data_IF_660286894515
#
_entry.id   IF_660286894515
#
_cell.length_a   1.000
_cell.length_b   1.000
_cell.length_c   1.000
_cell.angle_alpha   90.00
_cell.angle_beta   90.00
_cell.angle_gamma   90.00
#
_symmetry.space_group_name_H-M   'P 1'
#
loop_
_entity.id
_entity.type
_entity.pdbx_description
1 polymer ?
#
# COMPACT_ATOMS: atom_id res chain seq x y z
N UNK A 1 1.05 27.76 -17.15
CA UNK A 1 0.41 26.27 -16.73
C UNK A 1 -1.11 26.57 -17.25
N UNK A 2 -1.68 25.27 -18.08
CA UNK A 2 -2.63 25.11 -18.57
C UNK A 2 -3.67 25.60 -17.84
N UNK A 3 -5.31 26.00 -17.65
CA UNK A 3 -5.87 25.92 -16.54
C UNK A 3 -7.06 25.37 -17.31
N UNK A 4 -7.18 24.14 -16.54
CA UNK A 4 -8.50 23.57 -17.26
C UNK A 4 -10.04 24.41 -16.60
N UNK A 5 -11.03 24.43 -18.01
CA UNK A 5 -12.08 24.72 -17.98
C UNK A 5 -13.18 24.23 -17.06
N UNK A 6 -12.97 24.05 -16.31
CA UNK A 6 -14.32 22.81 -15.57
C UNK A 6 -14.22 23.97 -13.71
N UNK A 7 -15.66 24.19 -13.79
CA UNK A 7 -16.26 24.70 -12.29
C UNK A 7 -16.36 23.64 -11.55
N UNK A 8 -15.87 22.74 -10.88
CA UNK A 8 -16.36 22.08 -10.29
C UNK A 8 -16.10 22.25 -9.13
N UNK A 9 -16.92 22.76 -8.09
CA UNK A 9 -16.70 22.57 -6.50
C UNK A 9 -16.79 21.43 -5.45
N UNK A 10 -16.04 21.04 -4.76
CA UNK A 10 -16.08 19.92 -3.74
C UNK A 10 -15.76 20.65 -2.15
N UNK A 11 -16.53 19.95 -0.84
CA UNK A 11 -16.00 20.24 -0.07
C UNK A 11 -15.41 19.96 0.36
N UNK A 12 -14.18 20.64 1.29
CA UNK A 12 -13.03 20.09 1.97
C UNK A 12 -13.52 19.21 3.48
N UNK A 13 -12.68 17.62 3.59
CA UNK A 13 -13.49 17.18 4.51
C UNK A 13 -12.70 16.97 6.11
N UNK A 14 -11.93 18.25 6.28
CA UNK A 14 -10.88 19.01 6.96
C UNK A 14 -12.18 20.16 7.84
N UNK A 15 -11.75 21.08 6.64
CA UNK A 15 -12.97 22.59 7.18
C UNK A 15 -13.97 22.59 6.79
N UNK A 16 -14.54 21.57 6.32
CA UNK A 16 -15.42 21.66 5.42
C UNK A 16 -16.33 23.16 4.67
N UNK A 17 -15.08 23.51 4.12
CA UNK A 17 -15.03 25.01 3.50
C UNK A 17 -15.74 24.23 1.92
N UNK A 18 -16.51 24.90 1.11
CA UNK A 18 -16.79 24.44 -0.09
C UNK A 18 -16.20 25.40 -1.34
N UNK A 19 -15.05 24.91 -2.16
CA UNK A 19 -13.90 25.35 -3.02
C UNK A 19 -14.06 25.04 -3.82
N UNK A 20 -13.75 25.82 -5.26
CA UNK A 20 -13.61 25.40 -6.80
C UNK A 20 -11.90 24.58 -6.77
N UNK A 21 -12.28 23.62 -7.55
CA UNK A 21 -11.34 22.65 -7.66
C UNK A 21 -10.37 23.40 -8.89
N UNK A 22 -9.27 23.09 -8.81
CA UNK A 22 -8.12 23.34 -10.27
C UNK A 22 -7.32 22.08 -11.07
N UNK A 23 -7.63 20.51 -10.27
CA UNK A 23 -7.25 19.88 -11.08
C UNK A 23 -8.13 18.49 -10.32
N UNK A 24 -8.89 17.58 -11.43
CA UNK A 24 -9.95 16.78 -11.08
C UNK A 24 -9.56 16.24 -9.27
N UNK A 25 -8.28 15.64 -9.23
CA UNK A 25 -7.80 15.08 -7.70
C UNK A 25 -7.74 15.91 -6.81
N UNK A 26 -7.98 17.10 -7.14
CA UNK A 26 -8.16 17.95 -5.72
C UNK A 26 -9.15 17.82 -4.61
N UNK A 27 -8.58 17.19 -3.70
CA UNK A 27 -9.88 16.81 -2.14
C UNK A 27 -9.80 17.60 -1.38
N UNK A 28 -8.96 18.95 -1.27
CA UNK A 28 -8.66 19.82 -0.03
C UNK A 28 -8.67 21.13 -0.49
N UNK A 29 -9.27 22.04 0.05
CA UNK A 29 -9.17 23.39 -0.28
C UNK A 29 -7.77 24.20 -0.17
N UNK A 30 -7.28 23.46 0.58
CA UNK A 30 -5.67 24.82 0.48
C UNK A 30 -4.60 23.45 1.02
N UNK A 31 -3.57 24.11 1.34
CA UNK A 31 -1.85 23.57 1.80
C UNK A 31 -2.07 22.89 3.18
N UNK A 32 -2.61 23.67 3.61
CA UNK A 32 -2.76 23.37 5.08
C UNK A 32 -3.42 22.16 5.79
N UNK A 33 -4.71 22.19 5.18
CA UNK A 33 -6.07 21.22 4.81
C UNK A 33 -5.21 19.88 4.46
N UNK A 34 -4.40 19.84 3.11
CA UNK A 34 -3.83 18.73 3.14
C UNK A 34 -2.95 18.22 4.18
N UNK A 35 -1.94 19.10 4.59
CA UNK A 35 -0.76 18.32 5.61
C UNK A 35 -1.77 18.37 7.03
N UNK A 36 -2.84 18.66 7.19
CA UNK A 36 -3.47 18.02 8.26
C UNK A 36 -4.44 16.45 8.04
N UNK A 37 -4.62 16.71 6.71
CA UNK A 37 -5.26 15.27 6.40
C UNK A 37 -3.82 14.26 6.33
N UNK A 38 -2.56 14.55 6.12
CA UNK A 38 -1.46 13.61 6.26
C UNK A 38 -1.00 13.37 7.03
N UNK A 39 -0.99 14.47 8.16
CA UNK A 39 -0.60 13.78 9.38
C UNK A 39 -1.44 12.89 10.46
N UNK A 40 -2.76 13.06 10.09
CA UNK A 40 -4.45 12.57 10.63
C UNK A 40 -3.79 11.36 9.94
N UNK A 41 -3.13 10.80 8.76
CA UNK A 41 -3.22 9.91 7.99
C UNK A 41 -2.08 8.58 8.70
N UNK A 42 -0.65 9.98 8.65
CA UNK A 42 0.36 9.34 9.22
C UNK A 42 0.22 8.48 11.00
N UNK A 43 -0.88 9.62 11.72
CA UNK A 43 -1.08 9.35 13.11
C UNK A 43 -1.52 7.89 13.18
N UNK A 44 -2.49 7.30 12.19
CA UNK A 44 -3.52 6.34 12.47
C UNK A 44 -2.33 5.31 11.80
N UNK A 45 -1.73 5.20 10.87
CA UNK A 45 -0.92 4.54 10.32
C UNK A 45 0.35 4.26 11.50
N UNK A 46 0.37 5.23 12.14
CA UNK A 46 1.94 4.57 13.58
C UNK A 46 1.23 4.20 14.74
N UNK A 47 -0.09 4.31 14.91
CA UNK A 47 -0.95 3.67 16.33
C UNK A 47 -1.27 1.97 15.60
N UNK A 48 -1.81 2.05 14.62
CA UNK A 48 -2.05 0.92 13.96
C UNK A 48 -0.81 -0.05 13.81
N UNK A 49 0.35 0.31 13.38
CA UNK A 49 1.79 -0.61 13.66
C UNK A 49 2.16 -0.90 14.85
N UNK A 50 1.81 0.25 16.03
CA UNK A 50 1.73 -0.26 17.38
C UNK A 50 0.85 -1.35 17.95
N UNK A 51 -0.50 -1.32 17.23
CA UNK A 51 -1.37 -2.45 17.83
C UNK A 51 -1.02 -3.13 17.01
N UNK A 52 -0.18 -3.65 15.76
CA UNK A 52 0.16 -5.16 15.36
C UNK A 52 1.30 -5.06 16.03
N UNK A 53 2.61 -4.28 16.51
CA UNK A 53 3.83 -5.16 17.01
C UNK A 53 3.06 -5.77 18.54
N UNK A 54 2.44 -5.08 19.26
CA UNK A 54 1.72 -5.89 20.47
C UNK A 54 0.83 -6.88 19.68
N UNK A 55 0.19 -7.37 18.73
CA UNK A 55 -0.82 -7.96 18.75
C UNK A 55 0.23 -9.56 18.16
N UNK A 56 1.68 -8.97 17.97
CA UNK A 56 2.85 -10.43 17.85
C UNK A 56 3.01 -10.80 18.93
N UNK A 57 2.99 -10.14 20.07
CA UNK A 57 3.72 -10.28 21.50
C UNK A 57 2.91 -11.46 22.03
N UNK A 58 1.71 -10.98 22.20
CA UNK A 58 0.12 -11.71 23.00
C UNK A 58 0.60 -13.25 22.59
N UNK A 59 0.44 -14.16 23.57
CA UNK A 59 0.77 -15.42 23.10
C UNK A 59 -0.46 -16.25 23.28
N UNK A 60 -0.95 -16.60 22.49
CA UNK A 60 -2.57 -17.32 21.95
C UNK A 60 -3.10 -18.23 23.37
N UNK A 61 -2.15 -18.61 24.09
CA UNK A 61 -2.38 -19.29 25.25
C UNK A 61 -2.85 -18.52 26.15
N UNK A 62 -2.92 -17.52 26.19
CA UNK A 62 -3.43 -16.61 27.48
C UNK A 62 -5.08 -16.17 27.51
N UNK A 63 -5.56 -16.53 28.52
CA UNK A 63 -7.57 -16.89 28.81
C UNK A 63 -7.67 -15.36 28.87
N UNK A 64 -6.83 -14.28 30.10
CA UNK A 64 -6.96 -13.11 30.36
C UNK A 64 -6.54 -12.06 29.42
N UNK A 65 -6.75 -11.31 28.77
CA UNK A 65 -6.47 -10.00 28.20
C UNK A 65 -6.75 -8.64 29.26
N UNK A 66 -5.21 -7.65 29.02
CA UNK A 66 -5.94 -6.60 29.34
C UNK A 66 -6.25 -5.60 28.58
N UNK A 67 -6.86 -4.44 28.72
CA UNK A 67 -7.84 -3.51 27.82
C UNK A 67 -6.69 -2.96 26.50
N UNK A 68 -5.71 -3.13 26.63
CA UNK A 68 -4.70 -2.40 24.94
C UNK A 68 -4.48 -3.38 24.54
N UNK A 69 -4.02 -4.93 25.26
CA UNK A 69 -4.19 -6.37 24.44
C UNK A 69 -5.45 -6.55 23.75
N UNK A 70 -6.43 -6.81 24.03
CA UNK A 70 -7.53 -6.69 23.27
C UNK A 70 -7.98 -5.67 22.47
N UNK A 71 -7.26 -4.32 22.39
CA UNK A 71 -7.69 -3.22 21.30
C UNK A 71 -6.67 -3.85 20.02
N UNK A 72 -5.66 -4.17 20.67
CA UNK A 72 -4.31 -4.85 19.67
C UNK A 72 -4.76 -5.65 18.81
N UNK A 73 -5.98 -6.75 18.94
CA UNK A 73 -6.38 -8.20 18.98
C UNK A 73 -7.72 -8.02 17.94
N UNK A 74 -8.09 -7.05 18.42
CA UNK A 74 -9.80 -7.05 18.23
C UNK A 74 -9.76 -5.47 17.54
N UNK A 75 -10.72 -5.74 16.76
CA UNK A 75 -11.74 -4.49 15.72
C UNK A 75 -12.45 -3.70 17.22
N UNK A 76 -12.14 -2.95 17.78
CA UNK A 76 -12.64 -2.71 19.16
C UNK A 76 -11.60 -1.57 19.80
N UNK A 77 -12.71 -0.66 19.77
CA UNK A 77 -12.05 0.88 20.39
C UNK A 77 -12.17 0.68 22.11
N UNK A 78 -10.54 1.10 22.75
CA UNK A 78 -10.51 0.90 24.37
C UNK A 78 -12.44 1.75 24.97
N UNK A 79 -12.91 3.04 24.46
CA UNK A 79 -13.77 3.47 24.91
C UNK A 79 -15.05 2.57 24.93
N UNK A 80 -15.19 1.69 23.60
CA UNK A 80 -16.42 0.97 23.59
C UNK A 80 -16.33 -0.05 24.67
N UNK A 81 -14.84 -0.81 25.20
CA UNK A 81 -14.32 -1.81 26.04
C UNK A 81 -15.34 -1.17 26.92
N UNK A 82 -14.67 -0.04 27.72
CA UNK A 82 -15.26 0.57 28.64
C UNK A 82 -16.42 1.23 29.18
N UNK A 83 -17.13 1.32 27.79
CA UNK A 83 -18.67 1.57 27.78
C UNK A 83 -19.73 -0.11 28.62
N UNK A 84 -18.73 -1.24 27.58
CA UNK A 84 -19.59 -2.02 27.73
C UNK A 84 -19.32 -2.99 28.60
N UNK A 85 -18.23 -2.58 29.39
CA UNK A 85 -17.84 -2.47 30.74
C UNK A 85 -18.47 -2.70 31.74
N UNK A 86 -18.99 -1.29 31.87
CA UNK A 86 -19.39 -0.07 32.74
C UNK A 86 -21.11 -0.98 32.49
N UNK A 87 -21.86 -1.26 31.31
CA UNK A 87 -23.06 -1.31 31.42
C UNK A 87 -22.75 -3.38 31.86
N UNK A 88 -22.06 -3.78 32.55
CA UNK A 88 -22.34 -4.76 32.54
C UNK A 88 -21.99 -6.23 31.55
N UNK A 89 -21.75 -5.94 30.41
CA UNK A 89 -22.20 -6.82 29.21
C UNK A 89 -21.16 -7.68 28.89
N UNK A 90 -19.49 -7.14 29.45
CA UNK A 90 -18.49 -8.02 29.04
C UNK A 90 -18.17 -8.36 30.46
N UNK A 91 -17.70 -9.31 31.15
CA UNK A 91 -17.28 -9.75 32.22
C UNK A 91 -16.09 -9.19 32.38
N UNK A 92 -15.44 -8.63 32.98
CA UNK A 92 -14.34 -8.13 33.68
C UNK A 92 -13.49 -8.39 34.84
N UNK A 93 -12.41 -8.89 35.29
CA UNK A 93 -11.88 -9.16 36.73
C UNK A 93 -10.85 -7.94 36.90
N UNK A 94 -10.62 -7.07 38.02
CA UNK A 94 -10.45 -6.31 37.98
C UNK A 94 -9.04 -6.54 39.25
N UNK A 95 -7.66 -6.57 39.10
CA UNK A 95 -6.91 -7.02 39.70
C UNK A 95 -5.92 -5.62 40.45
N UNK A 96 -6.35 -4.78 40.53
CA UNK A 96 -5.82 -3.37 40.82
C UNK A 96 -6.25 -2.24 40.36
N UNK A 97 -5.35 -1.73 40.72
CA UNK A 97 -5.27 -0.26 39.59
C UNK A 97 -4.84 -0.45 38.35
N UNK A 98 -5.68 0.07 37.35
CA UNK A 98 -5.55 0.06 35.66
C UNK A 98 -5.33 -1.39 35.39
N UNK A 99 -5.68 -2.61 36.18
CA UNK A 99 -5.46 -3.79 36.33
C UNK A 99 -7.23 -4.69 35.46
N UNK A 100 -7.39 -3.87 34.73
CA UNK A 100 -8.44 -4.68 33.65
C UNK A 100 -8.41 -5.65 33.29
N UNK A 101 -8.77 -6.81 33.60
CA UNK A 101 -8.86 -8.48 32.97
C UNK A 101 -10.32 -8.76 32.05
N UNK A 102 -10.15 -9.44 31.08
CA UNK A 102 -10.77 -9.43 29.94
C UNK A 102 -10.82 -10.85 29.33
N UNK A 103 -12.05 -11.49 29.65
CA UNK A 103 -11.94 -13.05 28.92
C UNK A 103 -11.74 -12.94 27.50
N UNK A 104 -10.79 -13.59 27.22
CA UNK A 104 -10.87 -13.66 25.69
C UNK A 104 -11.64 -14.62 24.64
N UNK A 105 -12.26 -15.15 25.47
CA UNK A 105 -14.00 -16.15 24.65
C UNK A 105 -14.95 -15.18 24.89
N UNK A 106 -15.31 -14.35 25.43
CA UNK A 106 -16.28 -13.74 25.31
C UNK A 106 -16.04 -12.38 24.41
N UNK A 107 -14.73 -12.18 24.09
CA UNK A 107 -14.01 -10.81 22.84
C UNK A 107 -14.47 -11.43 21.53
N UNK A 108 -13.74 -12.78 21.71
CA UNK A 108 -13.82 -13.90 20.28
C UNK A 108 -15.25 -13.83 19.83
N UNK A 109 -16.58 -13.91 20.87
CA UNK A 109 -17.99 -13.90 20.18
C UNK A 109 -18.23 -12.53 19.71
N UNK A 110 -17.84 -11.79 20.51
CA UNK A 110 -18.58 -10.12 20.42
C UNK A 110 -17.64 -9.44 18.80
N UNK A 111 -16.47 -9.66 18.96
CA UNK A 111 -15.66 -8.67 17.65
C UNK A 111 -14.67 -9.51 16.93
N UNK A 112 -14.93 -9.26 15.85
CA UNK A 112 -14.16 -10.05 14.56
C UNK A 112 -12.38 -9.58 14.89
N UNK A 113 -11.71 -10.55 15.18
CA UNK A 113 -10.31 -9.77 15.24
C UNK A 113 -9.86 -8.82 13.64
N UNK A 114 -9.05 -8.16 14.30
CA UNK A 114 -8.69 -6.96 13.89
C UNK A 114 -8.13 -7.85 12.08
N UNK A 115 -8.27 -7.45 11.03
CA UNK A 115 -7.83 -7.97 9.79
C UNK A 115 -6.80 -6.84 9.66
N UNK A 116 -5.42 -8.11 9.16
CA UNK A 116 -4.12 -7.01 9.12
C UNK A 116 -4.96 -5.71 7.71
N UNK A 117 -4.66 -4.25 7.58
CA UNK A 117 -4.62 -3.82 6.81
C UNK A 117 -3.88 -4.27 5.60
N UNK A 118 -4.64 -4.76 4.17
CA UNK A 118 -3.82 -5.06 2.93
C UNK A 118 -2.82 -3.87 2.92
N UNK A 119 -1.67 -4.19 2.89
CA UNK A 119 -0.86 -3.13 2.34
C UNK A 119 -1.44 -2.94 1.05
N UNK A 120 -2.00 -1.53 0.38
CA UNK A 120 -2.15 -1.26 -0.95
C UNK A 120 -1.14 -1.63 -1.92
N UNK A 121 -1.20 -3.12 -2.73
CA UNK A 121 -0.20 -3.77 -3.19
C UNK A 121 0.52 -2.83 -4.14
N UNK A 122 1.83 -2.70 -3.45
CA UNK A 122 2.89 -1.68 -3.65
C UNK A 122 2.63 -1.61 -5.20
N UNK A 123 2.45 -0.48 -5.73
CA UNK A 123 2.49 -0.07 -7.34
C UNK A 123 3.89 -0.58 -7.89
N UNK A 124 4.08 -1.46 -8.64
CA UNK A 124 5.23 -2.48 -9.17
C UNK A 124 6.01 -0.54 -9.31
N UNK A 125 7.31 -0.50 -8.78
CA UNK A 125 8.63 0.22 -8.66
C UNK A 125 8.69 0.57 -10.28
N UNK A 126 8.96 1.33 -10.93
CA UNK A 126 8.85 2.21 -12.42
C UNK A 126 10.14 1.04 -12.71
N UNK A 127 10.05 0.25 -12.90
CA UNK A 127 11.62 -0.39 -13.55
C UNK A 127 12.81 0.28 -14.46
N UNK A 128 13.45 0.72 -13.40
CA UNK A 128 14.65 1.60 -13.80
C UNK A 128 15.65 0.76 -14.48
N UNK A 129 15.45 1.08 -15.90
CA UNK A 129 16.30 0.11 -16.62
C UNK A 129 17.75 1.15 -17.02
N UNK A 130 19.17 0.07 -16.79
CA UNK A 130 20.30 0.72 -16.89
C UNK A 130 20.45 0.52 -18.21
N UNK A 131 20.20 1.52 -19.26
CA UNK A 131 20.62 1.97 -20.79
C UNK A 131 21.65 2.23 -20.98
N UNK A 132 22.95 1.64 -20.16
CA UNK A 132 24.20 1.77 -20.47
C UNK A 132 24.40 0.65 -21.80
N UNK A 133 25.50 1.03 -22.68
CA UNK A 133 25.53 0.07 -23.34
C UNK A 133 26.26 -1.81 -22.85
N UNK A 134 27.02 -1.68 -21.78
CA UNK A 134 27.37 -2.36 -21.39
C UNK A 134 26.35 -3.79 -21.02
N UNK A 135 24.87 -2.80 -20.48
CA UNK A 135 23.62 -3.87 -20.04
C UNK A 135 22.36 -3.45 -21.48
N UNK A 136 22.65 -3.33 -22.22
CA UNK A 136 21.78 -3.70 -23.97
C UNK A 136 22.40 -4.68 -24.78
N UNK A 137 21.47 -5.14 -25.42
CA UNK A 137 21.72 -6.09 -27.05
C UNK A 137 21.64 -5.02 -27.68
N UNK A 138 22.48 -4.98 -28.99
CA UNK A 138 21.72 -4.26 -30.05
C UNK A 138 21.00 -5.33 -30.84
N UNK A 139 20.17 -4.92 -31.68
CA UNK A 139 19.00 -5.86 -32.10
C UNK A 139 19.78 -7.13 -33.06
N UNK A 140 20.90 -6.59 -33.87
CA UNK A 140 21.71 -7.58 -34.59
C UNK A 140 22.27 -8.60 -33.52
N UNK A 141 22.43 -8.03 -32.05
CA UNK A 141 23.02 -9.20 -31.48
C UNK A 141 22.18 -10.21 -30.62
N UNK A 142 20.70 -9.72 -30.65
CA UNK A 142 19.61 -9.89 -30.06
C UNK A 142 19.14 -11.42 -31.30
N UNK A 143 19.48 -10.85 -32.52
CA UNK A 143 18.75 -11.62 -33.89
C UNK A 143 19.83 -13.07 -34.14
N UNK A 144 21.04 -12.48 -33.50
CA UNK A 144 22.35 -13.97 -33.69
C UNK A 144 22.41 -14.67 -32.72
N UNK A 145 21.97 -14.15 -31.33
CA UNK A 145 21.84 -14.70 -30.02
C UNK A 145 20.81 -16.02 -29.60
N UNK A 146 19.68 -15.17 -30.25
CA UNK A 146 18.37 -16.06 -30.12
C UNK A 146 17.87 -17.00 -31.43
N UNK A 147 18.89 -16.62 -32.50
CA UNK A 147 18.27 -16.80 -34.03
C UNK A 147 16.95 -16.85 -34.55
N UNK A 148 16.10 -15.11 -34.41
CA UNK A 148 15.36 -14.69 -34.68
C UNK A 148 15.43 -13.53 -35.53
N UNK A 149 14.92 -13.68 -36.68
CA UNK A 149 14.63 -12.58 -37.55
C UNK A 149 14.55 -11.27 -37.25
N UNK A 150 15.33 -10.07 -37.66
CA UNK A 150 15.07 -8.57 -36.60
C UNK A 150 13.57 -7.88 -37.01
N UNK A 151 13.08 -8.43 -37.87
CA UNK A 151 11.20 -7.73 -38.02
C UNK A 151 10.49 -8.86 -36.91
N UNK A 152 11.38 -9.85 -36.48
CA UNK A 152 10.32 -10.60 -35.24
C UNK A 152 10.81 -10.04 -34.04
N UNK A 153 12.20 -9.79 -33.81
CA UNK A 153 12.82 -8.82 -32.28
C UNK A 153 11.59 -7.74 -32.45
N UNK A 154 11.72 -6.89 -33.39
CA UNK A 154 10.94 -5.58 -33.35
C UNK A 154 9.40 -6.19 -33.24
N UNK A 155 8.76 -6.62 -33.82
CA UNK A 155 7.19 -6.86 -33.11
C UNK A 155 7.33 -7.37 -31.69
N UNK A 156 8.07 -8.12 -31.03
CA UNK A 156 8.46 -8.64 -29.58
C UNK A 156 8.61 -7.32 -28.89
N UNK A 157 9.47 -6.70 -29.57
CA UNK A 157 9.89 -5.27 -28.32
C UNK A 157 8.69 -4.56 -28.19
N UNK A 158 7.82 -3.91 -29.51
CA UNK A 158 6.74 -3.38 -29.46
C UNK A 158 5.29 -4.02 -28.27
N UNK A 159 5.62 -5.80 -29.12
CA UNK A 159 4.66 -6.31 -28.21
C UNK A 159 4.57 -6.42 -26.61
N UNK A 160 5.30 -6.33 -26.02
CA UNK A 160 6.01 -6.16 -24.73
C UNK A 160 6.66 -5.14 -24.04
N UNK A 161 6.88 -3.59 -24.77
CA UNK A 161 6.70 -2.51 -24.48
C UNK A 161 7.79 -2.37 -23.91
N UNK A 162 9.04 -2.84 -24.81
CA UNK A 162 10.20 -2.79 -24.13
C UNK A 162 11.06 -1.34 -24.35
N UNK A 163 11.48 -0.63 -23.32
CA UNK A 163 12.30 0.49 -23.92
C UNK A 163 13.25 0.62 -24.90
N UNK A 164 13.48 0.99 -25.51
CA UNK A 164 14.85 0.82 -26.60
C UNK A 164 15.50 2.23 -27.02
N UNK A 165 16.65 1.97 -26.89
CA UNK A 165 17.51 3.66 -27.45
C UNK A 165 18.22 3.49 -28.38
N UNK A 166 17.80 4.55 -28.83
CA UNK A 166 19.19 4.60 -30.33
C UNK A 166 20.34 5.56 -29.75
N UNK A 167 21.83 5.00 -29.59
CA UNK A 167 22.61 5.66 -29.71
C UNK A 167 23.66 5.30 -31.04
N UNK A 168 23.68 6.38 -32.02
CA UNK A 168 24.15 6.31 -33.19
C UNK A 168 23.52 5.73 -34.11
N UNK A 169 24.33 4.52 -34.54
CA UNK A 169 23.59 4.21 -35.92
C UNK A 169 22.62 2.74 -35.49
N UNK A 170 23.39 2.37 -33.56
CA UNK A 170 22.22 1.10 -33.42
C UNK A 170 21.28 1.39 -32.49
N UNK A 171 20.17 0.46 -32.35
CA UNK A 171 19.62 0.35 -30.99
C UNK A 171 19.81 -0.63 -30.03
N UNK A 172 19.52 0.24 -28.88
CA UNK A 172 19.76 -0.78 -27.86
C UNK A 172 18.66 -1.27 -27.17
N UNK A 173 18.56 -2.42 -26.72
CA UNK A 173 17.59 -3.13 -25.87
C UNK A 173 18.09 -3.80 -24.53
N UNK A 174 17.55 -3.28 -23.48
CA UNK A 174 17.52 -4.12 -22.23
C UNK A 174 18.09 -5.48 -22.25
N UNK A 175 19.17 -5.94 -22.04
CA UNK A 175 19.25 -7.60 -21.98
C UNK A 175 18.50 -8.43 -21.25
N UNK A 176 18.39 -7.91 -19.70
CA UNK A 176 17.12 -7.92 -18.89
C UNK A 176 16.27 -8.71 -19.38
N UNK A 177 15.31 -7.94 -20.02
CA UNK A 177 14.36 -7.93 -20.38
C UNK A 177 13.95 -8.51 -21.60
N UNK A 178 15.00 -8.78 -22.42
CA UNK A 178 14.84 -9.74 -23.72
C UNK A 178 15.49 -10.88 -23.24
N UNK A 179 16.45 -11.57 -21.93
CA UNK A 179 16.55 -12.92 -21.61
C UNK A 179 15.15 -13.59 -21.02
N UNK A 180 14.43 -12.53 -20.33
CA UNK A 180 13.25 -12.92 -19.56
C UNK A 180 12.24 -13.39 -21.08
N UNK A 181 11.95 -12.62 -21.52
CA UNK A 181 11.05 -12.84 -22.63
C UNK A 181 11.17 -13.93 -23.73
N UNK A 182 12.74 -13.98 -23.98
CA UNK A 182 12.84 -15.59 -24.41
C UNK A 182 13.26 -16.99 -23.65
N UNK A 183 13.57 -16.68 -22.88
CA UNK A 183 13.47 -17.81 -21.20
C UNK A 183 11.87 -18.08 -21.60
N UNK A 184 10.86 -17.50 -20.93
CA UNK A 184 10.08 -16.97 -21.20
C UNK A 184 8.84 -18.54 -22.37
N UNK A 185 9.65 -17.57 -23.56
CA UNK A 185 9.03 -18.58 -24.68
C UNK A 185 10.24 -19.77 -25.12
N UNK A 186 9.65 -20.56 -24.56
CA UNK A 186 10.37 -22.10 -24.46
C UNK A 186 10.18 -22.17 -26.12
N UNK A 187 11.23 -22.00 -27.15
CA UNK A 187 12.27 -22.38 -27.82
C UNK A 187 12.42 -23.85 -28.33
#
# INVERSE_FOLDING_TARGET
MAQAKYEIRRKCPICGAVFQIRTIDSVYCSKQCSDVAYKRKKDREAKEAKYEQLAKEIPDIRELLSVQEAVAVYCVERDTLYREIRKGKIPAVNLGTKQLRLNRADLEQRYPRRKKVRKAAQKPIPKTYNMEPENCYTIGEISKKFRIHDSSVWAHIRKFSIPTRQIGNYVYAPKSEIDKLYKSIKL
#
